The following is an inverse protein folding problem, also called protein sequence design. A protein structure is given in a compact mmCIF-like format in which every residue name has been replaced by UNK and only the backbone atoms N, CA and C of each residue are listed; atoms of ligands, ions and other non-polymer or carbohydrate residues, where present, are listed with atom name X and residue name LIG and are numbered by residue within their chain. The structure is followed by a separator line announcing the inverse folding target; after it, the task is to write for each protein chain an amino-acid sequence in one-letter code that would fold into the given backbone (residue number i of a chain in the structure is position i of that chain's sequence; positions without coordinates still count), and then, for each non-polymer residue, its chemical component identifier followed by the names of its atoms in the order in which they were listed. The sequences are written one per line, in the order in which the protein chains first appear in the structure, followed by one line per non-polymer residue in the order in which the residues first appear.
data_IF_616984023557
#
_entry.id   IF_616984023557
#
_cell.length_a   1.000
_cell.length_b   1.000
_cell.length_c   1.000
_cell.angle_alpha   90.00
_cell.angle_beta   90.00
_cell.angle_gamma   90.00
#
_symmetry.space_group_name_H-M   'P 1'
#
loop_
_entity.id
_entity.type
_entity.pdbx_description
1 polymer ?
#
# COMPACT_ATOMS: atom_id res chain seq x y z
N UNK A 1 -6.57 14.77 -12.34
CA UNK A 1 -5.87 13.65 -12.15
C UNK A 1 -4.60 14.45 -11.97
N UNK A 2 -4.17 14.86 -12.46
CA UNK A 2 -2.70 15.53 -12.50
C UNK A 2 -2.17 16.36 -11.45
N UNK A 3 -3.08 17.32 -11.21
CA UNK A 3 -3.12 17.68 -9.54
C UNK A 3 -3.08 16.82 -8.16
N UNK A 4 -3.81 16.14 -8.42
CA UNK A 4 -3.83 15.27 -6.95
C UNK A 4 -2.76 13.87 -6.69
N UNK A 5 -2.44 13.69 -8.08
CA UNK A 5 -0.45 12.61 -8.23
C UNK A 5 0.35 14.12 -7.67
N UNK A 6 0.22 14.74 -8.32
CA UNK A 6 1.14 15.50 -7.66
C UNK A 6 1.51 16.09 -6.04
N UNK A 7 0.14 16.30 -5.73
CA UNK A 7 -0.01 16.38 -4.54
C UNK A 7 0.23 15.55 -3.23
N UNK A 8 -0.42 14.44 -4.12
CA UNK A 8 -0.22 12.55 -3.13
C UNK A 8 1.63 12.46 -3.16
N UNK A 9 2.25 12.72 -4.12
CA UNK A 9 3.35 12.31 -4.21
C UNK A 9 4.06 13.19 -3.30
N UNK A 10 4.05 14.84 -3.49
CA UNK A 10 4.43 15.63 -2.82
C UNK A 10 4.37 14.95 -0.93
N UNK A 11 3.01 15.10 -0.33
CA UNK A 11 2.61 14.81 0.71
C UNK A 11 3.30 13.49 1.38
N UNK A 12 3.50 12.46 0.26
CA UNK A 12 4.24 11.17 0.66
C UNK A 12 5.40 11.33 0.97
N UNK A 13 6.28 12.10 0.44
CA UNK A 13 7.64 12.67 0.94
C UNK A 13 8.26 13.74 1.59
N UNK A 14 7.01 14.67 1.84
CA UNK A 14 7.14 15.51 3.56
C UNK A 14 7.29 15.34 4.73
N UNK A 15 6.93 14.14 5.05
CA UNK A 15 7.44 13.87 6.23
C UNK A 15 8.49 12.75 6.32
N UNK A 16 9.84 13.59 6.18
CA UNK A 16 10.76 13.03 7.26
C UNK A 16 11.86 12.20 6.13
N UNK A 17 12.05 12.73 4.96
CA UNK A 17 12.44 12.00 3.41
C UNK A 17 13.39 11.10 3.99
N UNK A 18 14.54 11.21 5.16
CA UNK A 18 15.54 9.96 5.50
C UNK A 18 14.95 8.97 6.12
N UNK A 19 13.93 8.95 6.83
CA UNK A 19 13.16 8.05 7.30
C UNK A 19 12.33 6.77 6.20
N UNK A 20 11.89 7.87 5.50
CA UNK A 20 11.20 6.79 4.39
C UNK A 20 12.82 6.33 3.22
N UNK A 21 13.75 6.73 3.25
CA UNK A 21 14.57 6.16 2.11
C UNK A 21 15.38 5.28 2.96
N UNK A 22 15.28 5.33 4.91
CA UNK A 22 15.60 4.57 5.21
C UNK A 22 14.93 2.93 5.38
N UNK A 23 13.69 3.18 5.14
CA UNK A 23 12.83 2.26 5.07
C UNK A 23 12.82 1.21 3.80
N UNK A 24 12.76 2.33 2.64
CA UNK A 24 13.08 0.99 1.10
C UNK A 24 14.28 0.69 1.36
N UNK A 25 15.27 1.26 1.61
CA UNK A 25 16.89 0.93 1.61
C UNK A 25 16.08 -0.65 2.60
N UNK A 26 16.27 -0.60 3.75
CA UNK A 26 16.01 -1.74 5.15
C UNK A 26 15.29 -2.97 3.97
N UNK A 27 14.43 -2.41 3.68
CA UNK A 27 13.27 -3.10 2.54
C UNK A 27 13.94 -4.33 1.39
N UNK A 28 14.46 -3.25 0.62
CA UNK A 28 15.38 -4.08 -0.37
C UNK A 28 16.55 -4.73 -0.17
N UNK A 29 16.75 -4.42 1.26
CA UNK A 29 18.29 -5.20 1.95
C UNK A 29 17.73 -6.82 2.19
N UNK A 30 16.39 -6.58 3.11
CA UNK A 30 15.69 -7.75 3.45
C UNK A 30 14.85 -8.62 2.68
N UNK A 31 14.91 -7.92 1.59
CA UNK A 31 14.03 -9.10 0.81
C UNK A 31 15.29 -9.46 -0.30
N UNK A 32 16.42 -8.90 -0.20
CA UNK A 32 17.20 -9.76 -1.32
C UNK A 32 18.13 -10.70 -0.45
N UNK A 33 18.01 -10.39 1.01
CA UNK A 33 19.08 -11.41 1.45
C UNK A 33 17.92 -12.03 2.14
N UNK A 34 16.63 -12.69 2.35
CA UNK A 34 15.64 -13.80 2.10
C UNK A 34 15.87 -14.39 1.11
N UNK A 35 15.73 -13.71 -0.19
CA UNK A 35 16.18 -14.64 -1.55
C UNK A 35 16.87 -15.50 -1.72
N UNK A 36 18.46 -14.70 -1.37
CA UNK A 36 19.25 -15.26 -1.26
C UNK A 36 19.06 -16.72 -0.26
N UNK A 37 18.84 -16.58 0.54
CA UNK A 37 18.92 -17.26 2.41
C UNK A 37 18.09 -18.53 1.61
N UNK A 38 17.10 -18.19 0.97
CA UNK A 38 15.32 -18.93 0.94
C UNK A 38 14.79 -18.82 -0.19
N UNK A 39 15.50 -19.04 -1.48
CA UNK A 39 14.77 -19.07 -2.31
C UNK A 39 13.27 -19.85 -2.94
N UNK A 40 13.34 -21.00 -2.13
CA UNK A 40 11.64 -22.01 -2.20
C UNK A 40 10.93 -21.53 -1.68
N UNK A 41 10.92 -20.53 -0.73
CA UNK A 41 10.18 -19.72 0.27
C UNK A 41 9.44 -18.40 -1.01
N UNK A 42 8.82 -18.80 -2.18
CA UNK A 42 8.05 -17.74 -3.00
C UNK A 42 6.77 -17.39 -2.66
N UNK A 43 6.07 -17.72 -1.82
CA UNK A 43 5.03 -17.86 -0.90
C UNK A 43 5.40 -16.45 0.06
N UNK A 44 6.23 -16.67 0.95
CA UNK A 44 6.93 -15.98 1.90
C UNK A 44 7.20 -14.04 0.94
N UNK A 45 7.66 -14.10 -0.53
CA UNK A 45 8.17 -13.12 -1.08
C UNK A 45 6.45 -12.24 -1.09
N UNK A 46 5.99 -13.26 -1.97
CA UNK A 46 4.54 -12.70 -2.15
C UNK A 46 3.61 -12.27 -1.34
N UNK A 47 3.69 -12.89 -0.18
CA UNK A 47 2.79 -12.06 0.75
C UNK A 47 3.32 -10.61 1.51
N UNK A 48 5.06 -10.63 1.16
CA UNK A 48 5.84 -9.29 1.91
C UNK A 48 5.52 -8.24 0.81
N UNK A 49 5.30 -8.83 -0.43
CA UNK A 49 5.20 -7.43 -1.47
C UNK A 49 4.03 -6.90 -1.52
N UNK A 50 2.77 -7.92 -1.05
CA UNK A 50 0.95 -7.98 -0.75
C UNK A 50 0.80 -6.71 0.38
N UNK A 51 1.89 -6.77 1.35
CA UNK A 51 2.29 -6.61 2.74
C UNK A 51 2.82 -5.09 2.55
N UNK A 52 3.51 -4.78 1.98
CA UNK A 52 4.89 -3.74 1.75
C UNK A 52 3.77 -2.67 0.96
N UNK A 53 2.83 -2.97 0.23
CA UNK A 53 1.41 -2.43 -0.89
C UNK A 53 0.54 -2.04 -0.14
N UNK A 54 0.10 -3.09 0.61
CA UNK A 54 -0.72 -2.42 1.88
C UNK A 54 -0.87 -1.64 2.44
N UNK A 55 1.04 -1.29 3.47
CA UNK A 55 1.36 -0.75 4.39
C UNK A 55 1.48 0.94 3.98
N UNK A 56 2.25 0.87 2.04
CA UNK A 56 2.20 2.02 1.23
C UNK A 56 0.33 2.44 1.17
N UNK A 57 -0.10 1.88 0.76
CA UNK A 57 -1.55 1.83 0.63
C UNK A 57 -2.50 2.77 2.16
N UNK A 58 -2.26 1.87 3.28
CA UNK A 58 -2.87 2.87 4.75
C UNK A 58 -1.92 3.96 4.69
N UNK A 59 -0.36 4.23 4.76
CA UNK A 59 0.34 5.64 4.85
C UNK A 59 -0.57 6.61 4.07
N UNK A 60 -0.31 6.04 2.49
CA UNK A 60 -0.85 7.59 1.90
C UNK A 60 -2.21 7.55 2.52
N UNK A 61 -3.12 6.84 2.87
CA UNK A 61 -4.46 7.54 3.14
C UNK A 61 -4.92 7.90 4.55
N UNK A 62 -3.96 7.24 5.59
CA UNK A 62 -4.31 7.22 7.09
C UNK A 62 -3.27 8.19 7.68
N UNK A 63 -2.70 8.50 7.39
CA UNK A 63 -1.37 9.57 7.80
C UNK A 63 -1.82 10.44 8.31
N UNK A 64 -1.96 10.71 9.82
CA UNK A 64 -2.39 11.98 10.29
C UNK A 64 -2.50 13.63 9.24
N UNK A 65 -1.55 13.60 9.13
CA UNK A 65 -0.91 14.66 8.45
C UNK A 65 -1.49 14.91 7.20
N UNK A 66 -1.72 13.99 6.31
CA UNK A 66 -2.16 13.45 4.98
C UNK A 66 -3.16 13.79 5.11
N UNK A 67 -4.21 13.03 5.81
CA UNK A 67 -5.97 13.18 6.13
C UNK A 67 -6.25 14.88 6.27
N UNK A 68 -5.21 15.32 7.39
CA UNK A 68 -5.67 16.79 7.25
C UNK A 68 -5.14 18.00 6.22
N UNK A 69 -4.72 17.39 5.69
CA UNK A 69 -4.66 18.20 4.28
C UNK A 69 -5.09 18.11 3.29
N UNK A 70 -5.08 16.33 3.04
CA UNK A 70 -5.96 15.88 2.13
C UNK A 70 -7.74 16.39 2.07
N UNK A 71 -8.45 16.34 3.35
CA UNK A 71 -9.88 16.69 3.49
C UNK A 71 -9.78 18.61 2.99
N UNK A 72 -8.57 19.38 3.51
CA UNK A 72 -8.69 20.92 3.28
C UNK A 72 -8.61 20.74 1.42
N UNK A 73 -7.78 20.16 1.05
CA UNK A 73 -7.89 19.90 -0.82
C UNK A 73 -8.97 19.52 -1.04
N UNK A 74 -9.57 18.64 -0.41
CA UNK A 74 -10.44 18.23 -1.19
C UNK A 74 -12.15 18.89 -1.30
N UNK A 75 -12.31 19.83 0.27
CA UNK A 75 -13.49 20.83 -0.14
C UNK A 75 -12.87 22.16 -1.11
N UNK A 76 -12.05 22.13 -1.58
CA UNK A 76 -11.10 23.16 -2.86
C UNK A 76 -11.55 22.11 -3.53
N UNK A 77 -11.03 21.66 -4.00
CA UNK A 77 -11.01 20.96 -5.36
C UNK A 77 -12.21 19.71 -6.20
N UNK A 78 -13.05 19.81 -4.88
CA UNK A 78 -13.95 18.53 -5.60
C UNK A 78 -14.08 17.20 -5.90
N UNK A 79 -12.92 16.68 -6.81
CA UNK A 79 -12.50 15.95 -7.33
C UNK A 79 -12.24 14.86 -6.75
N UNK A 80 -13.23 14.21 -5.98
CA UNK A 80 -12.82 13.24 -4.96
C UNK A 80 -12.12 11.86 -5.96
N UNK A 81 -12.67 11.34 -7.14
CA UNK A 81 -12.57 10.18 -7.89
C UNK A 81 -10.89 10.30 -8.29
N UNK A 82 -10.91 11.44 -8.92
CA UNK A 82 -9.51 11.58 -9.27
C UNK A 82 -8.24 11.78 -8.04
N UNK A 83 -8.49 12.22 -7.04
CA UNK A 83 -7.93 11.85 -5.89
C UNK A 83 -8.01 10.41 -5.25
N UNK A 84 -9.09 9.76 -5.19
CA UNK A 84 -8.77 8.13 -5.10
C UNK A 84 -7.79 7.44 -6.32
N UNK A 85 -8.07 7.57 -7.38
CA UNK A 85 -7.48 7.17 -8.10
C UNK A 85 -5.80 7.16 -8.24
N UNK A 86 -5.49 8.77 -8.02
CA UNK A 86 -4.36 9.27 -7.60
C UNK A 86 -3.27 8.71 -6.31
N UNK A 87 -4.51 8.35 -5.55
CA UNK A 87 -3.32 7.82 -4.49
C UNK A 87 -3.66 6.23 -4.62
N UNK A 88 -4.10 5.44 -5.07
CA UNK A 88 -3.86 4.25 -5.79
C UNK A 88 -2.89 3.50 -6.53
N UNK A 89 -2.66 4.54 -7.62
CA UNK A 89 -1.67 4.68 -8.58
C UNK A 89 -0.55 4.76 -7.97
N UNK A 90 -0.50 6.05 -6.85
CA UNK A 90 0.69 6.20 -6.29
C UNK A 90 1.03 4.93 -5.40
N UNK A 91 0.38 4.05 -4.66
CA UNK A 91 1.11 3.31 -3.70
C UNK A 91 1.75 2.09 -4.26
N UNK A 92 0.39 1.84 -5.61
CA UNK A 92 1.57 0.85 -6.47
C UNK A 92 2.45 1.23 -7.40
N UNK A 93 2.88 2.29 -7.78
CA UNK A 93 3.91 2.61 -8.63
C UNK A 93 5.24 2.31 -7.45
N UNK A 94 5.00 2.99 -5.93
CA UNK A 94 6.01 3.27 -5.08
C UNK A 94 6.47 1.62 -5.01
N UNK A 95 5.40 0.96 -4.53
CA UNK A 95 5.94 -0.57 -4.37
C UNK A 95 6.20 -1.18 -5.88
N UNK A 96 6.08 -0.68 -6.82
CA UNK A 96 6.63 -1.37 -8.49
C UNK A 96 8.07 -0.86 -8.39
N UNK A 97 8.05 0.32 -7.95
CA UNK A 97 9.53 0.87 -8.44
C UNK A 97 10.62 -0.11 -7.34
N UNK A 98 10.27 0.04 -6.06
CA UNK A 98 10.67 -0.56 -5.33
C UNK A 98 11.35 -2.69 -5.24
N UNK A 99 10.33 -2.92 -5.49
CA UNK A 99 10.36 -4.18 -6.39
C UNK A 99 10.96 -4.58 -7.84
N UNK A 100 10.86 -3.83 -8.48
CA UNK A 100 11.77 -3.67 -9.90
C UNK A 100 12.68 -3.40 -9.47
N UNK A 101 13.31 -2.63 -8.34
CA UNK A 101 14.97 -2.66 -8.35
C UNK A 101 15.34 -4.09 -7.14
N UNK A 102 14.65 -4.13 -6.11
CA UNK A 102 14.96 -6.16 -5.57
C UNK A 102 15.26 -6.69 -6.49
N UNK A 103 14.68 -6.96 -7.56
CA UNK A 103 14.04 -8.03 -9.14
C UNK A 103 15.09 -7.83 -9.76
N UNK A 104 15.93 -6.51 -10.17
CA UNK A 104 17.14 -5.82 -11.20
C UNK A 104 18.23 -6.38 -10.12
N UNK A 105 18.34 -6.41 -8.52
CA UNK A 105 19.63 -6.47 -8.09
C UNK A 105 19.72 -8.19 -7.98
N UNK A 106 19.40 -8.95 -7.23
CA UNK A 106 18.94 -10.10 -7.23
C UNK A 106 18.93 -10.46 -9.08
N UNK A 107 18.35 -10.37 -10.00
CA UNK A 107 19.13 -10.72 -10.91
C UNK A 107 20.45 -10.71 -11.65
N UNK A 108 20.85 -9.60 -11.08
CA UNK A 108 23.05 -8.70 -11.33
C UNK A 108 22.91 -10.08 -10.30
N UNK A 109 22.49 -10.53 -8.82
CA UNK A 109 23.51 -11.60 -7.96
C UNK A 109 23.32 -12.68 -8.67
N UNK A 110 22.00 -13.58 -8.43
CA UNK A 110 21.79 -15.10 -9.09
C UNK A 110 21.45 -15.08 -10.77
N UNK A 111 21.82 -14.40 -11.51
CA UNK A 111 21.24 -14.53 -13.08
C UNK A 111 20.18 -15.65 -13.45
N UNK A 112 19.15 -14.91 -12.36
CA UNK A 112 17.98 -15.82 -12.08
C UNK A 112 16.73 -15.04 -12.37
N UNK A 113 15.69 -15.12 -13.12
CA UNK A 113 14.18 -14.36 -13.32
C UNK A 113 13.27 -15.00 -12.71
N UNK A 114 12.22 -14.63 -12.26
CA UNK A 114 10.76 -14.92 -11.81
C UNK A 114 10.21 -15.62 -13.23
N UNK A 115 9.22 -16.39 -13.20
CA UNK A 115 8.28 -16.77 -14.23
C UNK A 115 7.64 -15.45 -14.53
N UNK A 116 6.75 -15.34 -15.97
CA UNK A 116 5.89 -13.94 -16.02
C UNK A 116 5.00 -14.60 -15.60
N UNK A 117 4.25 -15.16 -15.69
CA UNK A 117 2.90 -16.18 -14.65
C UNK A 117 3.06 -15.52 -13.04
N UNK A 118 4.21 -15.18 -12.71
CA UNK A 118 4.53 -14.62 -11.29
C UNK A 118 4.32 -13.44 -10.78
N UNK A 119 4.80 -12.13 -12.20
CA UNK A 119 4.95 -11.49 -12.65
C UNK A 119 3.35 -10.53 -12.85
N UNK A 120 2.31 -11.39 -13.21
CA UNK A 120 1.14 -11.49 -13.74
C UNK A 120 0.38 -11.91 -12.40
N UNK A 121 0.66 -12.97 -11.64
CA UNK A 121 -0.08 -13.12 -10.51
C UNK A 121 -0.07 -12.10 -9.19
N UNK A 122 1.23 -11.49 -9.20
CA UNK A 122 1.44 -10.67 -8.18
C UNK A 122 1.09 -8.94 -8.62
N UNK A 123 0.81 -8.80 -9.80
CA UNK A 123 0.06 -7.66 -9.90
C UNK A 123 -1.44 -7.81 -9.67
N UNK A 124 -2.16 -8.87 -10.64
CA UNK A 124 -3.19 -9.38 -10.14
C UNK A 124 -3.94 -8.90 -9.20
N UNK A 125 -2.97 -10.02 -7.85
CA UNK A 125 -3.10 -9.78 -6.24
C UNK A 125 -2.88 -8.56 -6.02
N UNK A 126 -1.98 -7.60 -6.37
CA UNK A 126 -1.82 -6.04 -5.83
C UNK A 126 -2.99 -5.52 -6.26
N UNK A 127 -3.60 -5.70 -7.24
CA UNK A 127 -4.49 -4.73 -7.90
C UNK A 127 -5.86 -5.45 -6.27
N UNK A 128 -6.21 -6.28 -6.25
CA UNK A 128 -7.19 -6.59 -5.18
C UNK A 128 -6.66 -6.11 -4.34
N UNK A 129 -5.50 -6.60 -3.47
CA UNK A 129 -5.46 -5.75 -2.17
C UNK A 129 -5.32 -3.98 -2.48
N UNK A 130 -5.10 -3.32 -3.24
CA UNK A 130 -5.29 -2.01 -3.54
C UNK A 130 -6.90 -1.93 -3.03
N UNK A 131 -7.96 -2.27 -4.31
CA UNK A 131 -9.19 -2.51 -3.90
C UNK A 131 -9.86 -2.94 -2.50
N UNK A 132 -9.48 -4.21 -2.46
CA UNK A 132 -9.91 -4.14 -0.80
C UNK A 132 -9.31 -3.32 0.43
N UNK A 133 -8.36 -2.36 0.12
CA UNK A 133 -7.79 -1.31 1.15
C UNK A 133 -8.90 -0.64 0.97
N UNK A 134 -8.86 -0.18 -0.64
CA UNK A 134 -10.20 1.15 -0.90
C UNK A 134 -11.66 0.96 0.05
N UNK A 135 -12.01 -0.44 0.13
CA UNK A 135 -12.84 -1.10 1.20
C UNK A 135 -12.65 -0.93 2.53
N UNK A 136 -11.46 -1.43 2.87
CA UNK A 136 -11.26 -0.92 4.14
C UNK A 136 -11.38 0.44 4.73
N UNK A 137 -10.96 1.25 4.20
CA UNK A 137 -10.99 2.44 4.01
C UNK A 137 -12.00 3.47 4.69
N UNK A 138 -13.24 2.54 4.28
CA UNK A 138 -15.06 3.10 4.74
C UNK A 138 -15.33 2.62 5.93
N UNK A 139 -14.38 1.96 6.38
CA UNK A 139 -14.74 1.36 7.83
C UNK A 139 -13.86 1.57 9.03
N UNK A 140 -12.61 1.88 9.06
CA UNK A 140 -11.23 1.58 9.55
C UNK A 140 -10.05 3.19 9.03
N UNK A 141 -11.10 3.91 8.93
CA UNK A 141 -9.82 4.99 8.48
C UNK A 141 -9.18 6.33 9.66
N UNK A 142 -9.28 5.09 11.04
CA UNK A 142 -8.64 6.00 11.73
C UNK A 142 -7.35 6.25 11.77
N UNK A 143 -6.96 8.16 11.99
CA UNK A 143 -5.69 8.44 11.78
C UNK A 143 -4.72 8.05 12.26
N UNK A 144 -3.79 7.62 11.71
CA UNK A 144 -2.35 7.25 12.43
C UNK A 144 -0.95 8.25 12.46
N UNK A 145 -1.09 8.80 13.96
CA UNK A 145 -0.38 9.49 14.57
C UNK A 145 0.94 9.11 14.09
N UNK A 146 1.86 10.65 13.44
CA UNK A 146 2.94 10.14 13.27
C UNK A 146 4.16 9.65 14.61
N UNK A 147 4.77 8.92 14.70
CA UNK A 147 5.78 8.89 15.19
C UNK A 147 6.89 10.81 15.64
N UNK A 148 7.60 10.60 16.28
CA UNK A 148 8.45 11.82 16.48
C UNK A 148 9.52 11.34 17.50
N UNK A 149 10.80 11.77 17.10
CA UNK A 149 11.90 11.69 17.67
C UNK A 149 11.52 12.74 18.89
N UNK A 150 10.70 13.51 19.33
CA UNK A 150 10.42 14.42 20.49
C UNK A 150 9.70 13.70 21.26
N UNK A 151 8.69 12.11 21.28
CA UNK A 151 8.13 11.14 22.10
C UNK A 151 9.16 10.58 22.80
N UNK A 152 8.92 10.04 23.89
CA UNK A 152 9.34 9.50 24.80
C UNK A 152 9.64 7.81 24.09
N UNK A 153 10.34 6.70 24.51
CA UNK A 153 10.50 6.00 23.76
C UNK A 153 9.22 4.56 23.62
N UNK A 154 8.98 4.98 25.07
CA UNK A 154 7.54 4.38 25.51
C UNK A 154 6.32 4.42 24.48
N UNK A 155 6.02 6.00 24.25
CA UNK A 155 4.71 6.56 23.84
C UNK A 155 5.21 5.90 22.24
N UNK A 156 6.40 5.91 21.66
CA UNK A 156 6.90 5.58 20.44
C UNK A 156 6.20 4.17 20.21
N UNK A 157 6.78 3.69 21.00
CA UNK A 157 6.00 1.88 21.11
C UNK A 157 4.84 1.67 21.16
N UNK A 158 4.15 2.46 22.34
CA UNK A 158 2.31 2.53 22.11
C UNK A 158 1.94 2.81 20.97
N UNK A 159 1.87 3.96 20.21
CA UNK A 159 1.92 4.01 19.26
C UNK A 159 2.10 3.54 17.73
N UNK A 160 3.22 2.87 17.90
CA UNK A 160 3.72 1.82 16.91
C UNK A 160 2.78 0.02 17.11
N UNK A 161 2.39 0.04 18.68
CA UNK A 161 1.43 -1.40 18.45
C UNK A 161 0.09 -0.55 18.67
N UNK A 162 -0.71 0.52 18.77
CA UNK A 162 -1.78 0.83 17.99
C UNK A 162 -2.30 1.04 16.76
N UNK A 163 -0.97 1.42 15.99
CA UNK A 163 -0.85 1.40 14.72
C UNK A 163 -0.96 -0.12 13.92
N UNK A 164 -0.44 -0.72 14.61
CA UNK A 164 -0.33 -2.30 14.11
C UNK A 164 -1.83 -3.02 14.16
N UNK A 165 -2.32 -2.78 15.33
CA UNK A 165 -3.62 -3.11 15.70
C UNK A 165 -4.76 -2.47 14.53
N UNK A 166 -4.44 -1.47 14.50
CA UNK A 166 -5.61 -0.95 13.41
C UNK A 166 -4.86 -1.02 11.70
N UNK A 167 -3.76 -1.70 11.76
CA UNK A 167 -3.71 -1.99 10.24
C UNK A 167 -3.86 -3.73 10.41
N UNK A 168 -4.67 -4.16 10.82
CA UNK A 168 -4.66 -5.79 11.65
C UNK A 168 -5.50 -6.13 10.13
N UNK A 169 -6.86 -5.53 9.76
CA UNK A 169 -7.80 -5.98 8.53
C UNK A 169 -7.39 -6.11 7.44
N UNK A 170 -6.26 -4.76 7.38
CA UNK A 170 -5.72 -4.60 5.91
C UNK A 170 -4.39 -5.89 5.99
N UNK A 171 -4.08 -6.13 6.72
CA UNK A 171 -2.62 -7.18 6.41
C UNK A 171 -3.46 -8.75 6.88
N UNK A 172 -4.78 -9.10 7.71
CA UNK A 172 -5.67 -10.27 7.17
C UNK A 172 -6.35 -10.47 5.85
N UNK A 173 -6.31 -9.07 5.11
CA UNK A 173 -6.87 -9.48 3.66
C UNK A 173 -5.45 -9.88 2.15
N UNK A 174 -4.27 -9.35 2.92
CA UNK A 174 -3.31 -9.72 2.40
C UNK A 174 -3.55 -11.57 2.42
N UNK A 175 -3.22 -11.83 3.18
CA UNK A 175 -3.02 -13.44 3.45
C UNK A 175 -4.53 -14.11 2.87
N UNK A 176 -5.63 -13.26 3.07
CA UNK A 176 -7.35 -13.54 2.44
C UNK A 176 -6.88 -13.78 1.12
N UNK A 177 -6.53 -12.82 0.49
CA UNK A 177 -6.64 -12.72 -0.93
C UNK A 177 -5.73 -14.21 -1.57
N UNK A 178 -4.44 -14.08 -0.88
CA UNK A 178 -3.40 -14.94 -1.26
C UNK A 178 -3.61 -16.29 -1.46
N UNK A 179 -4.26 -17.02 0.01
CA UNK A 179 -4.68 -18.18 0.01
C UNK A 179 -6.06 -18.37 -0.80
N UNK A 180 -6.86 -17.43 -0.91
CA UNK A 180 -7.83 -17.60 -2.02
C UNK A 180 -7.17 -18.13 -3.45
N UNK A 181 -6.92 -17.07 -3.65
CA UNK A 181 -6.55 -17.36 -4.97
C UNK A 181 -5.53 -18.63 -5.48
N UNK A 182 -4.72 -18.97 -4.28
CA UNK A 182 -3.57 -20.07 -4.28
C UNK A 182 -4.92 -21.40 -4.07
N UNK A 183 -5.67 -21.59 -3.67
CA UNK A 183 -6.47 -22.86 -2.96
C UNK A 183 -7.65 -22.79 -3.72
N UNK A 184 -8.32 -21.93 -3.42
CA UNK A 184 -9.88 -21.58 -4.21
C UNK A 184 -10.16 -21.03 -5.49
N UNK A 185 -9.54 -19.90 -6.08
CA UNK A 185 -10.02 -19.58 -7.19
C UNK A 185 -9.13 -18.89 -7.73
N UNK A 186 -8.42 -18.84 -8.65
CA UNK A 186 -7.34 -18.15 -9.69
C UNK A 186 -8.67 -16.49 -10.27
N UNK A 187 -7.72 -15.44 -9.74
CA UNK A 187 -8.50 -14.42 -9.56
C UNK A 187 -8.35 -14.05 -11.12
N UNK A 188 -8.91 -14.28 -12.19
CA UNK A 188 -8.74 -13.25 -13.36
C UNK A 188 -8.22 -11.64 -13.58
N UNK A 189 -7.77 -11.45 -14.42
CA UNK A 189 -7.60 -9.65 -14.51
C UNK A 189 -8.92 -8.67 -14.71
N UNK A 190 -9.89 -9.39 -15.48
CA UNK A 190 -10.93 -8.58 -15.83
C UNK A 190 -11.43 -8.67 -14.31
N UNK A 191 -11.79 -9.83 -13.37
CA UNK A 191 -12.35 -9.47 -12.20
C UNK A 191 -11.97 -8.80 -11.35
N UNK A 192 -10.08 -8.78 -11.36
CA UNK A 192 -9.39 -7.47 -10.29
C UNK A 192 -10.01 -6.28 -10.38
N UNK A 193 -9.97 -5.77 -11.93
CA UNK A 193 -10.65 -4.35 -12.81
C UNK A 193 -11.95 -3.92 -11.64
N UNK A 194 -12.77 -4.80 -12.25
CA UNK A 194 -14.42 -5.26 -11.57
C UNK A 194 -13.87 -4.75 -9.90
N UNK A 195 -13.36 -5.12 -9.37
CA UNK A 195 -13.47 -5.38 -7.88
C UNK A 195 -12.86 -3.53 -7.52
N UNK A 196 -11.82 -3.15 -8.51
CA UNK A 196 -11.05 -2.11 -8.29
C UNK A 196 -11.92 -0.68 -8.54
N UNK A 197 -13.03 -0.58 -9.66
CA UNK A 197 -13.73 0.08 -10.30
C UNK A 197 -15.10 0.24 -9.02
N UNK A 198 -15.17 -1.09 -8.72
CA UNK A 198 -16.50 -0.78 -7.42
C UNK A 198 -15.63 -0.67 -6.32
N UNK A 199 -14.57 -0.96 -5.87
CA UNK A 199 -14.28 -0.35 -4.41
C UNK A 199 -14.09 1.27 -4.32
N UNK A 200 -13.64 1.75 -6.04
CA UNK A 200 -13.41 3.35 -6.01
C UNK A 200 -14.92 4.27 -5.59
N UNK A 201 -16.04 3.48 -6.29
CA UNK A 201 -17.34 4.10 -6.45
C UNK A 201 -17.66 3.91 -5.16
N UNK A 202 -17.42 3.13 -4.31
CA UNK A 202 -18.02 2.45 -2.72
C UNK A 202 -17.03 3.87 -1.78
N UNK A 203 -15.85 3.75 -1.84
CA UNK A 203 -14.82 5.15 -1.07
C UNK A 203 -15.21 6.30 -1.80
N UNK A 204 -15.93 6.65 -2.61
CA UNK A 204 -16.23 8.23 -3.05
C UNK A 204 -17.76 8.34 -2.24
N UNK A 205 -18.75 7.65 -2.23
CA UNK A 205 -20.25 7.44 -1.74
C UNK A 205 -19.17 8.01 0.38
N UNK A 206 -18.80 7.24 0.55
CA UNK A 206 -18.12 7.59 1.87
C UNK A 206 -17.16 8.64 2.27
N UNK A 207 -16.86 9.25 0.85
CA UNK A 207 -15.69 10.49 1.38
C UNK A 207 -16.65 12.11 0.85
N UNK A 208 -17.71 11.74 -0.06
CA UNK A 208 -18.67 12.24 -0.06
C UNK A 208 -19.69 12.59 1.01
N UNK A 209 -19.97 11.43 1.89
CA UNK A 209 -20.88 11.59 2.90
C UNK A 209 -20.12 12.90 4.25
N UNK A 210 -18.97 12.25 4.48
CA UNK A 210 -17.49 12.61 5.41
C UNK A 210 -17.64 14.55 4.58
N UNK A 211 -17.68 14.63 3.82
CA UNK A 211 -17.32 16.34 3.44
C UNK A 211 -18.53 17.15 4.03
N UNK A 212 -19.65 16.23 3.69
CA UNK A 212 -21.36 17.16 3.54
C UNK A 212 -21.80 17.29 5.58
N UNK A 213 -20.83 16.73 6.43
CA UNK A 213 -21.02 16.42 7.66
C UNK A 213 -19.84 18.07 8.63
#
# INVERSE_FOLDING_TARGET
MRYWFKESLKLFFTAEKKEIISFFLGVIILFIGCYLKAPQLENVYTIGILTMLTMVCRYNFVADYIISLDIKNLITNKNIIAYIVSKNILSFLITFFTMSAIFLLQFVITNKLFSINYYLTLTILGICVISLNNIIFIFHNKPSKLRSNNYSVEQNIKLGFKDLIESLPSLIIVFGIYYFNRYFYTISFYQCILVLVFSIILLKIKLVSLLND
#
